data_IF_116623875697
#
_entry.id   IF_116623875697
#
_cell.length_a   1.000
_cell.length_b   1.000
_cell.length_c   1.000
_cell.angle_alpha   90.00
_cell.angle_beta   90.00
_cell.angle_gamma   90.00
#
_symmetry.space_group_name_H-M   'P 1'
#
loop_
_entity.id
_entity.type
_entity.pdbx_description
1 polymer ?
#
# COMPACT_ATOMS: atom_id res chain seq x y z
N UNK A 1 39.91 -20.15 -45.30
CA UNK A 1 38.96 -20.62 -44.60
C UNK A 1 37.80 -21.59 -44.99
N UNK A 2 37.87 -22.74 -44.65
CA UNK A 2 36.33 -24.03 -44.82
C UNK A 2 35.24 -23.34 -44.29
N UNK A 3 34.28 -23.38 -45.38
CA UNK A 3 32.77 -23.22 -45.34
C UNK A 3 32.22 -24.05 -43.75
N UNK A 4 32.61 -24.94 -43.43
CA UNK A 4 32.43 -25.84 -42.06
C UNK A 4 32.46 -24.92 -40.89
N UNK A 5 33.62 -23.94 -40.58
CA UNK A 5 34.24 -23.45 -39.80
C UNK A 5 32.98 -22.48 -39.07
N UNK A 6 32.52 -21.47 -40.70
CA UNK A 6 31.96 -20.67 -40.60
C UNK A 6 30.16 -20.62 -40.03
N UNK A 7 30.00 -22.50 -40.22
CA UNK A 7 28.79 -22.69 -39.43
C UNK A 7 28.14 -22.71 -38.18
N UNK A 8 29.34 -23.05 -38.05
CA UNK A 8 29.18 -23.24 -36.13
C UNK A 8 29.56 -22.12 -34.97
N UNK A 9 30.39 -21.19 -36.08
CA UNK A 9 30.69 -19.98 -35.30
C UNK A 9 29.32 -19.10 -35.51
N UNK A 10 28.35 -19.32 -37.11
CA UNK A 10 27.26 -18.17 -37.04
C UNK A 10 25.87 -19.01 -35.80
N UNK A 11 25.96 -20.54 -35.54
CA UNK A 11 25.26 -21.13 -34.40
C UNK A 11 25.54 -20.61 -32.98
N UNK A 12 26.70 -20.50 -32.95
CA UNK A 12 26.88 -19.91 -31.56
C UNK A 12 26.77 -18.38 -31.21
N UNK A 13 27.23 -17.34 -32.54
CA UNK A 13 26.36 -15.92 -32.36
C UNK A 13 24.79 -15.89 -31.68
N UNK A 14 24.62 -16.82 -32.46
CA UNK A 14 22.27 -16.48 -32.35
C UNK A 14 22.38 -17.65 -31.26
N UNK A 15 22.97 -17.97 -30.57
CA UNK A 15 22.42 -18.74 -29.11
C UNK A 15 22.95 -17.50 -28.16
N UNK A 16 24.18 -16.88 -27.93
CA UNK A 16 24.66 -15.88 -26.96
C UNK A 16 23.03 -14.37 -27.44
N UNK A 17 23.34 -13.92 -28.66
CA UNK A 17 21.65 -13.13 -28.95
C UNK A 17 20.69 -13.61 -28.12
N UNK A 18 19.92 -14.83 -28.24
CA UNK A 18 19.01 -15.07 -28.07
C UNK A 18 18.98 -15.22 -26.39
N UNK A 19 20.04 -15.78 -25.85
CA UNK A 19 20.16 -15.45 -24.29
C UNK A 19 19.95 -14.70 -23.44
N UNK A 20 20.74 -13.10 -24.35
CA UNK A 20 20.56 -11.50 -23.97
C UNK A 20 19.36 -11.00 -23.90
N UNK A 21 17.96 -11.60 -24.78
CA UNK A 21 16.68 -11.19 -24.83
C UNK A 21 16.03 -11.63 -24.06
N UNK A 22 16.27 -12.64 -23.14
CA UNK A 22 15.19 -13.44 -22.18
C UNK A 22 15.34 -12.69 -20.75
N UNK A 23 16.07 -11.81 -20.79
CA UNK A 23 16.28 -11.10 -19.10
C UNK A 23 15.34 -9.89 -19.33
N UNK A 24 14.41 -9.35 -20.51
CA UNK A 24 13.54 -8.70 -20.75
C UNK A 24 12.26 -8.58 -20.15
N UNK A 25 12.07 -9.42 -18.92
CA UNK A 25 10.82 -9.20 -18.81
C UNK A 25 10.45 -9.70 -16.90
N UNK A 26 11.49 -9.31 -16.37
CA UNK A 26 11.27 -9.68 -14.57
C UNK A 26 10.78 -8.11 -14.95
N UNK A 27 9.56 -8.02 -14.62
CA UNK A 27 8.47 -6.81 -14.45
C UNK A 27 9.75 -6.10 -12.93
N UNK A 28 10.00 -5.00 -12.99
CA UNK A 28 10.83 -4.04 -12.27
C UNK A 28 9.40 -4.48 -10.90
N UNK A 29 9.89 -5.17 -9.93
CA UNK A 29 9.62 -5.59 -8.46
C UNK A 29 9.95 -3.12 -7.88
N UNK A 30 8.41 -3.08 -8.02
CA UNK A 30 8.38 -1.94 -7.63
C UNK A 30 9.12 -1.78 -6.11
N UNK A 31 10.07 -1.26 -5.73
CA UNK A 31 10.36 -0.41 -4.41
C UNK A 31 9.12 -0.48 -3.33
N UNK A 32 8.56 -1.11 -2.50
CA UNK A 32 7.33 -0.37 -1.80
C UNK A 32 7.46 0.75 -1.14
N UNK A 33 6.20 1.03 -1.19
CA UNK A 33 6.37 2.73 -0.82
C UNK A 33 6.85 3.83 -1.26
N UNK A 34 7.79 3.70 -3.10
CA UNK A 34 8.25 4.65 -3.39
C UNK A 34 7.21 4.92 -4.40
N UNK A 35 7.05 6.26 -4.41
CA UNK A 35 5.41 6.68 -5.58
C UNK A 35 6.67 6.80 -6.81
N UNK A 36 5.65 7.07 -7.58
CA UNK A 36 6.05 7.92 -9.20
C UNK A 36 6.22 9.26 -9.05
N UNK A 37 6.95 10.14 -9.85
CA UNK A 37 6.91 11.51 -9.78
C UNK A 37 5.96 12.28 -9.81
N UNK A 38 5.90 12.91 -9.06
CA UNK A 38 4.15 13.90 -8.92
C UNK A 38 3.39 12.96 -7.50
N UNK A 39 4.01 11.94 -7.18
CA UNK A 39 2.80 11.52 -5.85
C UNK A 39 4.07 11.81 -4.92
N UNK A 40 3.45 11.75 -3.54
CA UNK A 40 4.22 11.61 -2.54
C UNK A 40 3.63 10.25 -1.53
N UNK A 41 4.30 10.10 -0.81
CA UNK A 41 4.75 8.57 -0.23
C UNK A 41 3.56 9.02 0.98
N UNK A 42 2.65 8.38 0.95
CA UNK A 42 1.09 8.42 2.09
C UNK A 42 1.85 7.51 3.50
N UNK A 43 2.31 6.24 3.01
CA UNK A 43 3.03 5.03 3.94
C UNK A 43 4.29 5.24 3.49
N UNK A 44 5.33 4.94 4.85
CA UNK A 44 6.47 5.31 4.92
C UNK A 44 6.99 3.87 4.74
N UNK A 45 6.69 3.01 4.78
CA UNK A 45 7.09 1.34 5.13
C UNK A 45 7.81 1.05 5.87
N UNK A 46 7.84 1.87 7.32
CA UNK A 46 8.06 1.61 8.33
C UNK A 46 7.55 1.54 9.55
N UNK A 47 7.16 2.21 9.86
CA UNK A 47 6.09 2.69 11.03
C UNK A 47 4.64 3.03 10.60
N UNK A 48 4.40 3.59 11.70
CA UNK A 48 2.30 4.07 11.76
C UNK A 48 2.94 6.06 11.86
N UNK A 49 3.99 6.45 11.49
CA UNK A 49 4.03 8.10 11.80
C UNK A 49 3.58 8.43 10.52
N UNK A 50 2.45 9.46 10.40
CA UNK A 50 1.94 10.07 9.94
C UNK A 50 0.44 9.37 10.03
N UNK A 51 -0.03 8.14 10.47
CA UNK A 51 -1.66 7.70 11.08
C UNK A 51 -1.62 7.94 12.44
N UNK A 52 -3.10 8.10 12.44
CA UNK A 52 -3.71 8.08 13.76
C UNK A 52 -4.81 7.06 13.83
N UNK A 53 -5.39 6.98 15.41
CA UNK A 53 -6.35 6.39 15.59
C UNK A 53 -8.04 7.02 15.08
N UNK A 54 -8.86 6.36 14.72
CA UNK A 54 -10.25 7.08 13.92
C UNK A 54 -11.06 7.07 15.69
N UNK A 55 -11.00 8.58 15.86
CA UNK A 55 -11.85 8.95 16.95
C UNK A 55 -13.44 8.67 16.49
N UNK A 56 -14.41 8.05 16.90
CA UNK A 56 -16.08 8.15 16.47
C UNK A 56 -16.17 8.92 14.73
N UNK A 57 -17.21 9.41 14.56
CA UNK A 57 -17.90 9.89 13.34
C UNK A 57 -17.32 11.32 13.20
N UNK A 58 -17.42 12.15 11.75
CA UNK A 58 -17.23 13.30 11.82
C UNK A 58 -18.10 14.28 12.81
N UNK A 59 -19.18 13.93 12.82
CA UNK A 59 -20.15 14.67 13.51
C UNK A 59 -19.99 14.57 15.52
N UNK A 60 -19.64 13.18 15.80
CA UNK A 60 -19.36 13.06 17.21
C UNK A 60 -17.73 13.88 17.40
N UNK A 61 -16.64 13.76 16.57
CA UNK A 61 -15.63 14.69 16.32
C UNK A 61 -15.94 15.88 17.14
N UNK A 62 -17.33 16.89 16.34
CA UNK A 62 -17.03 18.16 15.90
C UNK A 62 -17.57 18.84 17.06
N UNK A 63 -18.16 17.98 18.03
CA UNK A 63 -18.96 18.26 19.00
C UNK A 63 -18.32 18.17 20.61
N UNK A 64 -17.20 17.42 20.79
CA UNK A 64 -16.18 17.34 21.39
C UNK A 64 -15.28 18.83 21.84
N UNK A 65 -14.70 18.84 22.99
CA UNK A 65 -13.74 20.05 23.63
C UNK A 65 -12.46 19.84 22.68
N UNK A 66 -11.78 20.50 22.70
CA UNK A 66 -10.14 19.93 22.67
C UNK A 66 -9.64 19.26 22.83
N UNK A 67 -9.64 19.27 24.85
CA UNK A 67 -9.58 18.37 26.16
C UNK A 67 -9.96 16.59 25.84
N UNK A 68 -11.33 17.16 25.77
CA UNK A 68 -11.66 15.61 25.23
C UNK A 68 -11.49 14.84 23.99
N UNK A 69 -11.42 15.34 22.88
CA UNK A 69 -10.66 15.07 21.61
C UNK A 69 -9.42 14.60 22.10
N UNK A 70 -8.75 15.53 22.73
CA UNK A 70 -7.19 15.16 22.71
C UNK A 70 -7.04 13.43 23.55
N UNK A 71 -7.89 13.59 24.54
CA UNK A 71 -8.05 11.91 25.67
C UNK A 71 -8.81 10.87 24.72
N UNK A 72 -9.63 11.27 23.60
CA UNK A 72 -10.04 9.96 23.10
C UNK A 72 -9.35 9.84 21.99
N UNK A 73 -8.47 10.82 21.57
CA UNK A 73 -7.48 10.66 20.44
C UNK A 73 -6.11 9.80 20.76
N UNK A 74 -5.97 10.00 22.37
CA UNK A 74 -4.71 9.26 22.63
C UNK A 74 -5.57 7.77 23.01
N UNK A 75 -6.46 7.11 23.13
CA UNK A 75 -7.45 6.19 23.80
C UNK A 75 -7.13 5.23 22.40
N UNK A 76 -7.98 6.30 20.71
CA UNK A 76 -7.84 5.39 19.76
C UNK A 76 -6.26 5.32 19.25
N UNK A 77 -5.47 6.34 19.50
CA UNK A 77 -3.76 5.89 19.13
C UNK A 77 -3.61 4.57 19.73
N UNK A 78 -3.83 4.41 20.82
CA UNK A 78 -3.44 3.21 21.73
C UNK A 78 -4.25 1.90 21.24
N UNK A 79 -5.22 2.08 20.92
CA UNK A 79 -6.18 0.54 20.21
C UNK A 79 -5.40 0.95 18.40
N UNK A 80 -5.53 1.56 17.82
CA UNK A 80 -4.77 1.59 16.68
C UNK A 80 -3.18 0.72 16.74
N UNK A 81 -2.94 0.91 17.40
CA UNK A 81 -1.03 -0.25 17.96
C UNK A 81 -1.14 -1.20 18.29
N UNK A 82 -2.31 -1.62 18.56
CA UNK A 82 -2.43 -3.21 18.83
C UNK A 82 -2.94 -3.75 17.99
N UNK A 83 -3.56 -3.18 16.96
CA UNK A 83 -4.12 -4.00 15.82
C UNK A 83 -4.04 -3.18 14.37
N UNK A 84 -3.21 -2.40 14.09
CA UNK A 84 -2.42 -2.14 13.27
C UNK A 84 -0.86 -2.33 13.10
N UNK A 85 -0.33 -2.43 12.39
CA UNK A 85 1.31 -3.09 12.45
C UNK A 85 1.49 -2.82 11.19
N UNK A 86 3.16 -3.03 11.46
CA UNK A 86 3.87 -2.37 9.68
C UNK A 86 4.68 -4.11 9.92
N UNK A 87 4.72 -4.92 8.59
CA UNK A 87 5.08 -5.99 8.56
C UNK A 87 5.47 -6.25 7.07
N UNK A 88 6.62 -6.02 6.85
CA UNK A 88 7.84 -5.85 5.90
C UNK A 88 7.31 -5.05 4.60
N UNK A 89 7.27 -4.24 5.42
CA UNK A 89 6.24 -2.75 4.53
C UNK A 89 5.53 -2.58 4.03
N UNK A 90 4.59 -2.93 4.86
CA UNK A 90 3.06 -3.50 4.44
C UNK A 90 1.93 -3.10 5.87
N UNK A 91 1.17 -2.34 5.89
CA UNK A 91 0.60 -1.59 6.46
C UNK A 91 -0.74 -3.36 6.96
N UNK A 92 -0.81 -4.13 7.74
CA UNK A 92 -1.39 -4.81 8.59
C UNK A 92 -2.30 -5.11 9.11
N UNK A 93 -3.93 -5.46 9.01
CA UNK A 93 -4.61 -5.02 10.05
C UNK A 93 -5.14 -6.88 10.63
N UNK A 94 -5.10 -6.88 11.64
CA UNK A 94 -5.70 -7.94 12.37
C UNK A 94 -7.23 -8.78 12.57
N UNK A 95 -7.94 -7.38 12.05
CA UNK A 95 -9.59 -7.92 12.04
C UNK A 95 -9.94 -7.39 13.28
N UNK A 96 -9.43 -6.83 14.26
CA UNK A 96 -9.70 -5.98 15.53
C UNK A 96 -9.61 -4.87 15.33
N UNK A 97 -10.69 -4.19 16.68
CA UNK A 97 -10.49 -2.27 16.94
C UNK A 97 -10.84 -1.83 15.39
N UNK A 98 -10.26 -0.64 15.65
CA UNK A 98 -11.17 0.40 14.21
C UNK A 98 -10.14 0.96 12.99
N UNK A 99 -10.68 1.32 11.89
CA UNK A 99 -10.04 1.86 11.02
C UNK A 99 -8.86 2.87 11.52
N UNK A 100 -7.85 2.39 10.63
CA UNK A 100 -7.04 3.35 10.77
C UNK A 100 -7.00 5.04 9.81
N UNK A 101 -6.44 6.13 10.37
CA UNK A 101 -6.19 7.27 9.54
C UNK A 101 -5.56 8.12 9.48
N UNK A 102 -5.30 9.10 8.47
CA UNK A 102 -4.11 9.63 8.32
C UNK A 102 -4.20 11.16 8.98
N UNK A 103 -2.72 11.19 9.77
CA UNK A 103 -2.76 12.07 10.79
C UNK A 103 -3.32 13.65 10.18
N UNK A 104 -2.88 13.55 8.94
CA UNK A 104 -3.05 14.79 7.87
C UNK A 104 -4.56 14.78 7.05
N UNK A 105 -4.92 16.09 7.19
CA UNK A 105 -6.11 15.99 6.66
C UNK A 105 -5.70 15.91 4.68
N UNK A 106 -6.65 16.24 4.01
CA UNK A 106 -6.44 16.03 2.38
C UNK A 106 -8.03 16.55 1.65
N UNK A 107 -7.14 17.56 0.80
CA UNK A 107 -8.53 18.21 -0.26
C UNK A 107 -8.76 17.33 -1.06
N UNK A 108 -8.72 17.70 -2.51
CA UNK A 108 -8.32 16.88 -3.57
C UNK A 108 -6.96 16.49 -3.79
N UNK A 109 -7.06 14.72 -4.28
CA UNK A 109 -5.98 14.12 -4.61
C UNK A 109 -6.18 13.08 -5.56
N UNK A 110 -5.57 13.11 -6.25
CA UNK A 110 -5.12 11.61 -6.42
C UNK A 110 -4.80 9.88 -5.71
N UNK A 111 -4.85 9.24 -5.82
CA UNK A 111 -4.28 8.24 -5.14
C UNK A 111 -4.01 6.66 -5.13
N UNK A 112 -2.80 6.42 -5.60
CA UNK A 112 -2.56 5.20 -5.73
C UNK A 112 -2.36 4.30 -4.80
N UNK A 113 -3.16 3.18 -4.10
CA UNK A 113 -2.99 2.12 -3.38
C UNK A 113 -3.05 0.74 -3.90
N UNK A 114 -2.26 -0.44 -3.46
CA UNK A 114 -2.15 -1.55 -3.96
C UNK A 114 -2.90 -2.17 -1.98
N UNK A 115 -4.05 -3.50 -2.08
CA UNK A 115 -4.29 -3.83 -1.07
C UNK A 115 -4.13 -5.43 -1.53
N UNK A 116 -4.41 -6.34 -0.27
CA UNK A 116 -4.79 -7.76 -0.32
C UNK A 116 -5.30 -7.97 0.85
N UNK A 117 -6.48 -8.94 0.27
CA UNK A 117 -7.49 -9.52 1.44
C UNK A 117 -6.95 -10.69 1.45
N UNK A 118 -7.71 -11.48 2.91
CA UNK A 118 -7.69 -12.69 3.01
C UNK A 118 -9.18 -13.22 2.43
N UNK A 119 -9.60 -15.08 2.21
CA UNK A 119 -11.08 -15.17 1.72
C UNK A 119 -12.24 -14.20 2.81
N UNK A 120 -13.31 -14.11 2.44
CA UNK A 120 -14.00 -13.45 3.32
C UNK A 120 -13.64 -11.82 3.38
N UNK A 121 -12.85 -11.28 3.55
CA UNK A 121 -12.34 -10.11 3.82
C UNK A 121 -13.28 -8.73 3.35
N UNK A 122 -13.39 -8.41 4.14
CA UNK A 122 -14.11 -6.52 4.05
C UNK A 122 -13.43 -5.52 4.32
N UNK A 123 -13.35 -4.59 3.84
CA UNK A 123 -12.40 -3.76 4.13
C UNK A 123 -12.95 -2.43 3.36
N UNK A 124 -12.32 -0.98 3.37
CA UNK A 124 -12.21 -0.06 2.51
C UNK A 124 -11.69 1.36 2.77
N UNK A 125 -11.71 1.93 1.84
CA UNK A 125 -11.26 3.20 1.80
C UNK A 125 -11.88 4.67 1.88
N UNK A 126 -12.07 5.08 3.26
CA UNK A 126 -12.93 6.40 3.44
C UNK A 126 -12.24 7.44 2.89
N UNK A 127 -13.00 8.52 1.83
CA UNK A 127 -12.36 9.33 1.28
C UNK A 127 -13.12 10.66 2.02
N UNK A 128 -11.96 10.90 2.88
CA UNK A 128 -12.32 12.09 3.99
C UNK A 128 -13.26 11.99 4.82
N UNK A 129 -13.55 10.29 5.48
CA UNK A 129 -14.31 10.11 6.12
C UNK A 129 -15.68 9.78 5.50
N UNK A 130 -15.82 9.87 4.39
CA UNK A 130 -17.16 9.65 3.42
C UNK A 130 -17.26 10.77 1.98
N UNK A 131 -17.23 9.82 1.11
CA UNK A 131 -17.93 7.86 1.31
C UNK A 131 -16.84 7.18 0.72
N UNK A 132 -17.10 5.81 1.19
CA UNK A 132 -16.37 4.81 0.78
C UNK A 132 -16.12 4.26 -0.31
N UNK A 133 -15.20 3.66 -0.92
CA UNK A 133 -14.76 2.82 -1.59
C UNK A 133 -14.66 1.21 -1.70
N UNK A 134 -15.45 0.63 -1.54
CA UNK A 134 -15.43 -0.57 -0.66
C UNK A 134 -14.15 -1.53 -1.53
N UNK A 135 -13.88 -2.45 -0.62
CA UNK A 135 -13.13 -3.58 -0.76
C UNK A 135 -13.64 -4.97 -0.56
N UNK A 136 -13.87 -5.57 -0.71
CA UNK A 136 -14.32 -7.18 -0.46
C UNK A 136 -14.15 -8.00 -1.61
N UNK A 137 -14.19 -9.14 -0.89
CA UNK A 137 -13.80 -10.92 -1.35
C UNK A 137 -15.26 -10.93 -2.24
N UNK A 138 -15.42 -11.05 -3.30
CA UNK A 138 -16.54 -11.36 -4.29
C UNK A 138 -17.06 -12.14 -4.36
N UNK A 139 -16.51 -13.42 -3.99
CA UNK A 139 -16.64 -15.16 -4.17
C UNK A 139 -17.44 -15.12 -2.76
N UNK A 140 -17.77 -14.28 -1.56
CA UNK A 140 -18.56 -14.31 -0.67
C UNK A 140 -20.48 -14.14 -0.80
#
# INVERSE_FOLDING_TARGET
>A
MTMTTMKHVATMLAVLLAVSALNVAAAEEGKLNQPPEGYKALFNGKDLNGWKGLVGSPKTRAKMSPEELAEAQKKADDEMKEHWKVVDGVLVFDGKGKSLCTAKDYGNFDMLVDWKIKKDGDSGIYLRGSPQVQIWDPAV
#
